data_IF_840746407035
#
_entry.id   IF_840746407035
#
_cell.length_a   1.000
_cell.length_b   1.000
_cell.length_c   1.000
_cell.angle_alpha   90.00
_cell.angle_beta   90.00
_cell.angle_gamma   90.00
#
_symmetry.space_group_name_H-M   'P 1'
#
loop_
_entity.id
_entity.type
_entity.pdbx_description
1 polymer ?
#
# COMPACT_ATOMS: atom_id res chain seq x y z
N UNK A 1 -22.16 33.73 -0.11
CA UNK A 1 -22.53 33.87 -1.54
C UNK A 1 -21.97 32.32 -1.77
N UNK A 2 -22.53 31.42 -2.29
CA UNK A 2 -22.45 30.10 -3.05
C UNK A 2 -21.78 30.17 -4.24
N UNK A 3 -20.71 29.72 -4.43
CA UNK A 3 -19.62 29.71 -5.22
C UNK A 3 -19.67 28.32 -6.23
N UNK A 4 -20.24 28.61 -7.62
CA UNK A 4 -20.72 27.59 -8.36
C UNK A 4 -19.42 26.71 -8.86
N UNK A 5 -19.28 25.77 -9.14
CA UNK A 5 -18.04 24.89 -9.42
C UNK A 5 -17.77 25.13 -10.94
N UNK A 6 -19.08 25.18 -11.75
CA UNK A 6 -19.05 25.11 -13.09
C UNK A 6 -20.15 26.78 -13.90
N UNK A 7 -19.99 26.92 -14.94
CA UNK A 7 -20.80 27.74 -15.32
C UNK A 7 -21.59 27.70 -16.92
N UNK A 8 -20.89 26.35 -17.28
CA UNK A 8 -21.53 25.73 -18.54
C UNK A 8 -21.02 24.01 -18.59
N UNK A 9 -22.18 23.90 -19.51
CA UNK A 9 -22.22 22.28 -19.66
C UNK A 9 -20.70 21.58 -20.45
N UNK A 10 -19.90 22.32 -20.99
CA UNK A 10 -18.70 21.50 -20.91
C UNK A 10 -17.64 21.63 -20.20
N UNK A 11 -17.42 22.76 -18.84
CA UNK A 11 -16.88 23.11 -17.96
C UNK A 11 -17.04 21.81 -16.49
N UNK A 12 -18.53 21.31 -16.68
CA UNK A 12 -19.18 20.67 -16.17
C UNK A 12 -18.16 19.31 -16.25
N UNK A 13 -19.04 19.24 -17.09
CA UNK A 13 -18.23 17.31 -18.08
C UNK A 13 -16.40 17.65 -18.03
N UNK A 14 -15.97 18.54 -18.36
CA UNK A 14 -14.55 18.67 -17.81
C UNK A 14 -14.31 18.43 -16.35
N UNK A 15 -15.17 19.06 -15.34
CA UNK A 15 -14.85 18.38 -14.04
C UNK A 15 -14.98 17.25 -13.67
N UNK A 16 -16.33 16.84 -14.53
CA UNK A 16 -16.39 15.07 -13.58
C UNK A 16 -15.35 14.23 -14.58
N UNK A 17 -14.54 14.58 -15.45
CA UNK A 17 -13.51 13.52 -15.68
C UNK A 17 -12.16 13.71 -14.64
N UNK A 18 -12.36 15.23 -14.22
CA UNK A 18 -11.13 15.41 -12.92
C UNK A 18 -11.78 14.79 -11.89
N UNK A 19 -12.79 14.66 -11.47
CA UNK A 19 -13.23 13.90 -10.71
C UNK A 19 -13.23 12.46 -10.54
N UNK A 20 -13.80 11.56 -11.60
CA UNK A 20 -13.24 10.53 -11.84
C UNK A 20 -11.34 9.89 -11.66
N UNK A 21 -10.68 10.65 -12.31
CA UNK A 21 -9.24 10.64 -12.40
C UNK A 21 -9.07 10.45 -10.70
N UNK A 22 -9.58 11.73 -9.62
CA UNK A 22 -9.07 11.63 -8.68
C UNK A 22 -9.54 10.63 -7.91
N UNK A 23 -10.68 10.00 -8.16
CA UNK A 23 -11.67 8.91 -7.64
C UNK A 23 -10.51 7.88 -7.68
N UNK A 24 -10.07 7.42 -8.84
CA UNK A 24 -9.86 6.35 -9.52
C UNK A 24 -7.81 6.45 -8.63
N UNK A 25 -7.44 7.34 -8.55
CA UNK A 25 -6.79 8.00 -7.58
C UNK A 25 -6.22 7.40 -6.37
N UNK A 26 -7.37 7.94 -5.65
CA UNK A 26 -7.74 7.92 -4.07
C UNK A 26 -8.24 6.07 -4.28
N UNK A 27 -8.98 5.77 -4.80
CA UNK A 27 -9.48 4.35 -4.57
C UNK A 27 -7.91 3.53 -4.75
N UNK A 28 -7.29 3.38 -5.66
CA UNK A 28 -6.02 3.08 -5.89
C UNK A 28 -5.11 2.86 -4.85
N UNK A 29 -5.05 4.13 -3.92
CA UNK A 29 -4.55 4.30 -2.76
C UNK A 29 -5.03 3.52 -1.87
N UNK A 30 -6.01 3.50 -1.51
CA UNK A 30 -6.86 2.90 -0.02
C UNK A 30 -6.55 1.45 -0.54
N UNK A 31 -6.97 0.93 -2.30
CA UNK A 31 -6.40 -0.38 -2.30
C UNK A 31 -5.27 -1.29 -2.17
N UNK A 32 -3.92 -0.34 -2.01
CA UNK A 32 -2.97 -0.74 -1.80
C UNK A 32 -2.35 -0.88 -0.29
N UNK A 33 -2.60 0.66 0.44
CA UNK A 33 -3.38 0.51 1.84
C UNK A 33 -3.92 -1.31 2.18
N UNK A 34 -4.79 -1.47 2.07
CA UNK A 34 -5.56 -2.69 2.23
C UNK A 34 -5.01 -3.77 2.20
N UNK A 35 -4.21 -3.94 1.29
CA UNK A 35 -3.29 -4.84 0.48
C UNK A 35 -1.91 -5.36 1.72
N UNK A 36 -1.80 -4.23 2.12
CA UNK A 36 -0.23 -4.14 2.66
C UNK A 36 -0.64 -4.24 4.45
N UNK A 37 -1.71 -4.42 4.50
CA UNK A 37 -2.67 -4.36 5.80
C UNK A 37 -2.87 -6.37 5.64
N UNK A 38 -2.85 -6.67 5.05
CA UNK A 38 -3.70 -8.10 4.67
C UNK A 38 -5.19 -8.27 4.85
N UNK A 39 -5.74 -7.08 4.16
CA UNK A 39 -7.31 -6.84 4.55
C UNK A 39 -8.03 -7.96 3.67
N UNK A 40 -6.92 -7.68 2.01
CA UNK A 40 -7.37 -8.02 0.72
C UNK A 40 -6.68 -9.19 0.58
N UNK A 41 -6.89 -10.40 -0.06
CA UNK A 41 -6.23 -11.68 -0.67
C UNK A 41 -5.31 -10.91 -1.91
N UNK A 42 -4.49 -11.74 -2.60
CA UNK A 42 -3.76 -11.75 -3.70
C UNK A 42 -4.40 -11.62 -4.40
N UNK A 43 -5.57 -12.48 -5.01
CA UNK A 43 -6.17 -12.37 -5.62
C UNK A 43 -6.73 -11.68 -6.16
N UNK A 44 -7.65 -11.01 -4.69
CA UNK A 44 -8.50 -9.88 -5.50
C UNK A 44 -7.96 -8.87 -5.21
N UNK A 45 -6.89 -8.23 -4.95
CA UNK A 45 -6.13 -6.97 -4.96
C UNK A 45 -5.79 -7.30 -6.49
N UNK A 46 -4.93 -8.23 -6.81
CA UNK A 46 -4.38 -8.42 -8.14
C UNK A 46 -5.23 -8.24 -9.70
N UNK A 47 -6.43 -8.70 -9.25
CA UNK A 47 -8.40 -8.66 -9.98
C UNK A 47 -8.56 -7.08 -10.07
N UNK A 48 -8.89 -6.13 -9.19
CA UNK A 48 -9.12 -5.36 -8.71
C UNK A 48 -8.28 -3.88 -9.04
N UNK A 49 -6.60 -4.03 -8.89
CA UNK A 49 -5.84 -2.67 -9.37
C UNK A 49 -5.55 -2.82 -10.55
N UNK A 50 -5.63 -3.95 -11.38
CA UNK A 50 -5.40 -4.19 -12.71
C UNK A 50 -6.76 -3.77 -13.44
N UNK A 51 -7.99 -3.52 -12.91
CA UNK A 51 -9.10 -3.02 -13.65
C UNK A 51 -8.75 -1.44 -12.91
N UNK A 52 -8.83 -0.92 -11.73
CA UNK A 52 -8.22 0.42 -11.80
C UNK A 52 -7.00 0.90 -13.03
N UNK A 53 -5.95 0.42 -13.00
CA UNK A 53 -4.57 0.72 -13.84
C UNK A 53 -5.26 0.73 -15.39
N UNK A 54 -5.98 0.00 -15.63
CA UNK A 54 -7.11 -0.42 -16.99
C UNK A 54 -7.55 1.42 -17.16
N UNK A 55 -8.65 1.98 -16.00
CA UNK A 55 -9.24 2.35 -16.04
C UNK A 55 -8.63 4.32 -15.87
N UNK A 56 -7.67 4.17 -15.13
CA UNK A 56 -6.51 5.52 -15.62
C UNK A 56 -5.41 5.40 -16.57
N UNK A 57 -5.23 4.60 -16.81
CA UNK A 57 -4.61 4.92 -18.43
C UNK A 57 -5.36 5.13 -19.48
N UNK A 58 -6.51 4.44 -19.53
CA UNK A 58 -7.82 5.00 -20.62
C UNK A 58 -8.02 6.64 -20.51
N UNK A 59 -8.28 6.80 -19.04
CA UNK A 59 -8.86 8.07 -18.71
C UNK A 59 -7.11 9.18 -18.98
N UNK A 60 -6.29 9.00 -18.44
CA UNK A 60 -5.23 9.65 -18.38
C UNK A 60 -4.87 9.79 -20.14
N UNK A 61 -4.99 8.94 -20.69
CA UNK A 61 -5.15 9.46 -22.59
C UNK A 61 -5.74 10.07 -22.87
N UNK A 62 -7.36 10.18 -22.52
CA UNK A 62 -8.30 10.95 -22.82
C UNK A 62 -7.66 12.58 -22.27
N UNK A 63 -7.63 12.44 -21.47
CA UNK A 63 -7.22 13.50 -20.44
C UNK A 63 -5.79 14.54 -21.19
N UNK A 64 -5.04 13.63 -21.71
CA UNK A 64 -3.38 14.21 -21.80
C UNK A 64 -3.26 15.87 -22.04
N UNK A 65 -4.12 16.37 -23.14
CA UNK A 65 -4.13 17.70 -23.62
C UNK A 65 -4.60 18.75 -22.48
N UNK A 66 -5.17 18.34 -21.68
CA UNK A 66 -5.58 19.32 -20.52
C UNK A 66 -4.86 18.59 -19.01
N UNK A 67 -4.48 17.79 -18.90
CA UNK A 67 -4.16 17.26 -17.53
C UNK A 67 -2.52 16.55 -18.28
N UNK A 68 -1.35 17.24 -18.49
CA UNK A 68 -0.39 16.63 -19.33
C UNK A 68 0.51 16.16 -18.00
N UNK A 69 0.53 16.33 -16.99
CA UNK A 69 1.00 15.65 -15.36
C UNK A 69 -0.03 15.27 -14.58
N UNK A 70 0.32 13.98 -14.26
CA UNK A 70 -0.82 13.76 -13.12
C UNK A 70 -0.14 13.79 -11.73
N UNK A 71 1.07 13.75 -11.80
CA UNK A 71 1.88 14.48 -10.78
C UNK A 71 1.44 15.57 -10.48
N UNK A 72 1.26 16.60 -11.33
CA UNK A 72 1.19 18.00 -10.84
C UNK A 72 -0.59 18.13 -10.59
N UNK A 73 -1.33 17.51 -10.86
CA UNK A 73 -2.97 16.80 -10.78
C UNK A 73 -2.93 16.63 -9.20
N UNK A 74 -2.26 15.57 -8.73
CA UNK A 74 -2.31 15.28 -7.59
C UNK A 74 -1.83 16.48 -6.41
N UNK A 75 -0.47 16.94 -6.98
CA UNK A 75 -0.22 18.25 -5.78
C UNK A 75 -1.02 19.57 -5.73
N UNK A 76 -1.77 19.88 -7.46
CA UNK A 76 -3.19 20.92 -7.29
C UNK A 76 -4.14 20.49 -6.28
N UNK A 77 -4.58 19.25 -5.67
CA UNK A 77 -5.43 18.57 -5.57
C UNK A 77 -5.38 18.42 -3.76
N UNK A 78 -4.22 18.82 -4.23
CA UNK A 78 -3.46 18.03 -2.64
C UNK A 78 -3.96 16.89 -1.93
N UNK A 79 -3.31 16.19 -3.05
CA UNK A 79 -3.39 14.23 -3.15
C UNK A 79 -2.31 13.80 -2.05
N UNK A 80 -2.51 13.48 -1.07
CA UNK A 80 -1.53 12.32 -0.41
C UNK A 80 -1.76 10.73 -1.04
N UNK A 81 -0.85 10.44 -2.23
CA UNK A 81 -1.58 9.66 -2.64
C UNK A 81 -0.10 8.58 -2.99
N UNK A 82 1.09 8.47 -2.11
CA UNK A 82 2.24 7.92 -2.84
C UNK A 82 2.12 6.63 -3.72
N UNK A 83 1.40 5.25 -2.87
CA UNK A 83 1.54 4.23 -3.25
C UNK A 83 0.81 4.31 -4.82
N UNK A 84 -0.68 4.86 -4.61
CA UNK A 84 -1.22 5.02 -6.17
C UNK A 84 0.01 5.45 -7.00
N UNK A 85 0.59 6.35 -6.59
CA UNK A 85 1.37 7.27 -7.75
C UNK A 85 2.78 6.27 -8.37
N UNK A 86 3.21 5.73 -7.04
CA UNK A 86 4.07 4.51 -7.78
C UNK A 86 3.58 3.44 -8.75
N UNK A 87 1.98 2.95 -7.98
CA UNK A 87 1.39 1.80 -9.09
C UNK A 87 1.06 2.90 -10.04
N UNK A 88 0.36 3.35 -10.46
CA UNK A 88 -0.03 4.26 -11.93
C UNK A 88 0.82 4.36 -12.77
N UNK A 89 1.48 5.10 -12.17
CA UNK A 89 2.62 5.99 -12.63
C UNK A 89 3.73 5.18 -13.16
N UNK A 90 4.44 4.48 -12.37
CA UNK A 90 6.03 4.18 -12.49
C UNK A 90 5.76 2.63 -12.84
N UNK A 91 5.03 1.94 -12.04
CA UNK A 91 5.47 0.20 -12.23
C UNK A 91 3.88 -0.05 -13.56
N UNK A 92 2.80 0.28 -13.10
CA UNK A 92 1.85 0.22 -14.20
C UNK A 92 1.19 -1.40 -14.51
N UNK A 93 1.76 -1.84 -12.84
CA UNK A 93 0.70 -3.32 -12.74
C UNK A 93 1.05 -3.06 -11.56
N UNK A 94 0.24 -4.52 -10.49
CA UNK A 94 0.16 -4.88 -9.37
C UNK A 94 1.36 -5.13 -8.55
N UNK A 95 1.61 -5.22 -7.44
CA UNK A 95 2.83 -5.21 -6.64
C UNK A 95 3.47 -6.68 -6.63
N UNK A 96 2.64 -7.29 -6.73
CA UNK A 96 2.74 -8.96 -6.57
C UNK A 96 3.39 -9.33 -8.20
N UNK A 97 2.98 -8.86 -9.00
CA UNK A 97 3.68 -8.59 -10.38
C UNK A 97 4.73 -8.63 -10.67
N UNK A 98 5.11 -7.31 -10.13
CA UNK A 98 6.25 -7.05 -10.08
C UNK A 98 7.06 -8.03 -9.34
N UNK A 99 7.31 -8.14 -7.77
CA UNK A 99 8.06 -8.61 -7.32
C UNK A 99 8.50 -10.24 -8.12
N UNK A 100 7.32 -11.14 -8.24
CA UNK A 100 7.09 -12.27 -9.30
C UNK A 100 8.07 -11.77 -9.97
N UNK A 101 8.17 -11.46 -11.06
CA UNK A 101 8.87 -10.86 -11.98
C UNK A 101 10.30 -10.30 -12.19
N UNK A 102 10.61 -9.74 -10.83
CA UNK A 102 11.81 -9.44 -11.00
C UNK A 102 12.64 -11.15 -10.05
N UNK A 103 11.54 -11.88 -9.33
CA UNK A 103 12.05 -13.12 -8.43
C UNK A 103 12.28 -13.84 -9.74
N UNK A 104 11.83 -14.01 -10.70
CA UNK A 104 11.95 -14.81 -11.92
C UNK A 104 13.21 -14.49 -12.59
N UNK A 105 13.63 -13.30 -13.02
CA UNK A 105 14.44 -12.34 -13.86
C UNK A 105 15.94 -12.73 -13.27
N UNK A 106 15.66 -12.87 -11.50
CA UNK A 106 17.42 -12.80 -10.62
C UNK A 106 17.19 -14.81 -11.07
N UNK A 107 16.32 -15.50 -11.10
CA UNK A 107 16.44 -17.03 -11.14
C UNK A 107 17.31 -17.37 -12.47
N UNK A 108 16.59 -16.50 -13.49
CA UNK A 108 17.15 -16.82 -15.17
C UNK A 108 18.92 -16.03 -15.31
N UNK A 109 19.00 -15.63 -14.70
CA UNK A 109 20.34 -15.24 -14.40
C UNK A 109 21.61 -15.74 -13.95
N UNK A 110 21.19 -16.86 -13.60
CA UNK A 110 22.44 -17.68 -12.24
C UNK A 110 22.92 -17.45 -11.53
N UNK A 111 21.87 -16.29 -10.67
CA UNK A 111 22.63 -15.70 -9.33
C UNK A 111 21.38 -16.54 -8.42
N UNK A 112 22.72 -17.66 -7.51
CA UNK A 112 22.30 -18.69 -6.89
C UNK A 112 21.34 -17.75 -5.14
N UNK A 113 20.54 -18.25 -4.97
CA UNK A 113 19.79 -17.57 -3.91
C UNK A 113 20.33 -17.30 -2.26
N UNK A 114 21.55 -17.83 -2.79
CA UNK A 114 22.55 -17.23 -1.16
C UNK A 114 22.97 -15.80 -1.42
N UNK A 115 22.64 -15.10 -2.29
CA UNK A 115 22.72 -14.13 -2.44
C UNK A 115 21.65 -12.26 -1.66
N UNK A 116 21.01 -13.64 -1.08
CA UNK A 116 19.81 -12.72 -0.26
C UNK A 116 20.09 -12.02 0.73
N UNK A 117 21.20 -11.61 0.52
CA UNK A 117 21.96 -10.43 1.89
C UNK A 117 22.05 -9.13 1.50
N UNK A 118 21.83 -8.15 0.21
CA UNK A 118 21.08 -7.17 -0.36
C UNK A 118 20.01 -7.18 -0.14
N UNK A 119 18.93 -6.81 0.47
CA UNK A 119 17.34 -6.39 0.04
C UNK A 119 17.49 -5.45 0.15
N UNK A 120 17.32 -4.44 -1.30
CA UNK A 120 16.70 -3.60 -1.52
C UNK A 120 14.97 -3.65 -2.16
N UNK A 121 14.08 -3.34 -1.96
CA UNK A 121 13.08 -2.92 -0.96
C UNK A 121 12.06 -3.28 -0.56
N UNK A 122 11.77 -3.96 0.70
CA UNK A 122 9.94 -3.63 1.39
C UNK A 122 10.20 -1.86 1.76
N UNK A 123 8.92 -1.48 1.24
CA UNK A 123 9.09 0.37 1.06
C UNK A 123 8.92 0.65 2.83
N UNK A 124 9.48 1.45 2.90
CA UNK A 124 8.87 2.58 3.80
C UNK A 124 7.93 2.66 5.01
N UNK A 125 9.09 1.57 6.07
CA UNK A 125 8.79 2.24 7.49
C UNK A 125 9.24 1.21 8.49
N UNK A 126 9.86 0.69 7.73
CA UNK A 126 10.75 -0.82 9.06
C UNK A 126 12.24 -0.32 8.82
N UNK A 127 12.57 0.62 8.61
CA UNK A 127 13.86 1.01 8.10
C UNK A 127 14.60 1.24 9.89
N UNK A 128 13.84 1.74 10.73
CA UNK A 128 14.25 1.95 12.44
C UNK A 128 14.18 0.69 13.13
N UNK A 129 14.14 -0.91 12.52
CA UNK A 129 13.73 -1.65 13.62
C UNK A 129 14.58 -2.64 12.91
N UNK A 130 15.28 -3.18 13.79
CA UNK A 130 16.60 -4.38 13.82
C UNK A 130 16.06 -5.59 13.33
N UNK A 131 16.40 -6.06 12.10
CA UNK A 131 16.11 -7.34 11.52
C UNK A 131 15.47 -8.65 12.34
N UNK A 132 16.01 -8.40 13.44
CA UNK A 132 15.91 -9.50 14.53
C UNK A 132 14.60 -9.00 15.83
N UNK A 133 14.19 -8.04 15.56
CA UNK A 133 13.13 -7.56 16.70
C UNK A 133 12.15 -8.28 17.08
N UNK A 134 12.27 -8.65 18.28
CA UNK A 134 11.42 -9.22 19.18
C UNK A 134 10.02 -9.29 18.93
N UNK A 135 9.44 -8.26 19.58
CA UNK A 135 8.09 -7.32 18.89
C UNK A 135 7.58 -7.99 17.45
N UNK A 136 8.68 -8.00 16.30
CA UNK A 136 8.31 -8.38 15.19
C UNK A 136 7.94 -10.33 15.19
N UNK A 137 8.50 -10.78 16.02
CA UNK A 137 8.58 -12.19 16.02
C UNK A 137 6.92 -12.19 17.30
N UNK A 138 7.04 -12.07 17.89
CA UNK A 138 5.75 -12.14 18.89
C UNK A 138 4.55 -11.80 18.38
N UNK A 139 4.26 -10.69 16.99
CA UNK A 139 2.97 -10.11 16.47
C UNK A 139 3.09 -10.99 15.75
N UNK A 140 4.08 -11.52 14.89
CA UNK A 140 3.92 -13.07 13.96
C UNK A 140 3.51 -13.97 14.36
N UNK A 141 3.93 -14.78 15.16
CA UNK A 141 3.18 -15.59 16.21
C UNK A 141 2.01 -15.13 16.51
N UNK A 142 1.07 -14.52 16.98
CA UNK A 142 -0.12 -14.31 17.46
C UNK A 142 -0.84 -14.00 16.56
N UNK A 143 -0.90 -13.50 15.11
CA UNK A 143 -1.28 -13.64 13.54
C UNK A 143 -1.04 -15.17 12.87
N UNK A 144 -0.55 -15.52 13.24
CA UNK A 144 -0.38 -17.25 12.82
C UNK A 144 -0.99 -17.74 13.87
N UNK A 145 -1.45 -17.46 15.06
CA UNK A 145 -2.26 -18.33 16.16
C UNK A 145 -3.65 -18.30 15.65
N UNK A 146 -3.88 -17.06 15.57
CA UNK A 146 -5.60 -16.48 15.08
C UNK A 146 -6.03 -16.89 14.02
N UNK A 147 -5.08 -16.65 13.21
CA UNK A 147 -5.42 -17.20 11.34
C UNK A 147 -5.53 -18.98 11.53
N UNK A 148 -5.36 -19.37 12.61
CA UNK A 148 -5.12 -20.89 12.69
C UNK A 148 -6.74 -21.54 13.97
N UNK A 149 -7.43 -20.47 14.26
CA UNK A 149 -8.92 -20.60 15.05
C UNK A 149 -9.62 -20.48 13.84
N UNK A 150 -10.78 -20.88 13.98
CA UNK A 150 -12.13 -21.03 13.55
C UNK A 150 -13.19 -20.12 14.15
N UNK A 151 -13.89 -19.26 13.61
CA UNK A 151 -14.52 -18.53 13.65
C UNK A 151 -16.08 -17.82 15.04
N UNK A 152 -15.21 -19.57 15.64
CA UNK A 152 -16.65 -19.66 16.95
C UNK A 152 -15.79 -20.31 17.83
N UNK A 153 -13.96 -20.09 18.10
CA UNK A 153 -13.21 -20.49 18.86
C UNK A 153 -12.73 -19.17 19.52
N UNK A 154 -12.63 -19.13 21.14
CA UNK A 154 -12.34 -17.63 21.73
C UNK A 154 -10.85 -17.65 22.23
N UNK A 155 -10.26 -17.26 22.29
CA UNK A 155 -8.93 -16.71 23.41
C UNK A 155 -9.31 -16.76 24.25
N UNK A 156 -8.81 -17.82 24.88
CA UNK A 156 -8.88 -18.16 26.66
C UNK A 156 -8.39 -17.19 27.79
N UNK A 157 -8.61 -16.82 28.32
CA UNK A 157 -8.83 -15.45 29.33
C UNK A 157 -6.86 -15.20 29.65
N UNK A 158 -6.36 -16.44 29.73
CA UNK A 158 -5.11 -16.46 29.58
C UNK A 158 -4.25 -15.94 28.52
N UNK A 159 -4.82 -16.48 27.29
CA UNK A 159 -3.96 -16.52 25.82
C UNK A 159 -4.74 -14.87 25.83
N UNK A 160 -5.39 -14.30 26.08
CA UNK A 160 -5.82 -12.62 26.16
C UNK A 160 -4.92 -11.94 26.91
N UNK A 161 -4.65 -12.14 28.02
CA UNK A 161 -3.80 -11.64 28.66
C UNK A 161 -2.30 -11.53 28.12
N UNK A 162 -2.00 -12.69 28.15
CA UNK A 162 -0.52 -13.06 27.33
C UNK A 162 -0.08 -12.19 25.95
N UNK A 163 -1.93 -12.16 24.93
CA UNK A 163 -1.22 -11.52 23.49
C UNK A 163 -1.51 -9.71 24.02
N UNK A 164 -2.21 -9.50 25.09
CA UNK A 164 -1.79 -7.66 25.55
C UNK A 164 -0.77 -7.68 25.97
N UNK A 165 -0.27 -8.57 26.98
CA UNK A 165 1.11 -8.34 27.37
C UNK A 165 2.47 -8.38 26.22
N UNK A 166 1.95 -9.11 25.38
CA UNK A 166 3.18 -9.24 24.06
C UNK A 166 3.06 -8.15 23.15
N UNK A 167 1.79 -7.33 22.85
CA UNK A 167 1.43 -6.55 22.24
C UNK A 167 2.41 -4.92 22.83
N UNK A 168 1.81 -4.86 24.22
CA UNK A 168 2.30 -3.54 25.12
C UNK A 168 3.94 -3.22 25.23
N UNK A 169 4.30 -4.88 25.36
CA UNK A 169 6.25 -5.34 25.17
C UNK A 169 6.72 -4.77 23.96
N UNK A 170 5.63 -5.57 22.86
CA UNK A 170 6.27 -5.54 21.70
C UNK A 170 6.55 -3.34 21.04
N UNK A 171 5.23 -2.68 21.76
CA UNK A 171 5.37 -1.73 21.16
C UNK A 171 5.94 -0.91 22.02
N UNK A 172 6.46 -0.89 23.50
CA UNK A 172 7.52 -0.26 23.93
C UNK A 172 8.96 -0.59 23.71
N UNK A 173 9.48 -2.07 23.59
CA UNK A 173 10.66 -2.56 22.73
C UNK A 173 10.74 -1.42 21.41
N UNK A 174 9.61 -1.04 20.00
CA UNK A 174 9.45 -0.73 19.08
C UNK A 174 9.80 0.76 19.77
N UNK A 175 9.05 1.90 20.38
CA UNK A 175 8.83 2.95 20.70
C UNK A 175 10.63 3.30 21.43
N UNK A 176 11.04 2.22 22.11
CA UNK A 176 12.53 2.14 22.51
C UNK A 176 13.84 2.17 21.69
N UNK A 177 12.92 1.44 20.40
CA UNK A 177 14.28 1.56 19.05
C UNK A 177 13.99 2.67 18.11
N UNK A 178 13.12 3.35 18.21
CA UNK A 178 13.42 4.62 17.23
C UNK A 178 14.28 5.77 17.79
N UNK A 179 15.23 6.52 16.80
CA UNK A 179 16.22 7.08 17.24
C UNK A 179 14.99 8.16 18.17
N UNK A 180 16.28 8.76 18.98
CA UNK A 180 15.49 9.89 20.26
C UNK A 180 15.76 11.10 19.25
N UNK A 181 14.98 11.84 18.67
CA UNK A 181 15.05 12.95 17.87
C UNK A 181 15.35 13.78 19.44
N UNK A 182 16.47 14.32 19.18
CA UNK A 182 17.29 15.36 20.24
C UNK A 182 18.21 14.75 20.77
N UNK A 183 19.28 15.10 20.63
CA UNK A 183 20.61 15.21 20.93
C UNK A 183 21.50 15.61 20.00
#
# INVERSE_FOLDING_TARGET
MEVKLWNDKRERDMYENFAELYAIIKTTEKLEKAYVRDLVSSADYETECLKLIAQFKNLSTFLRDVVPSVERFAETYKMDCPAALNRLIVSGVPATVEHRTASMLLRRRGVSPALRSVGISDEVGWGIVPPDFEGRIKVKDWILRLSKMGAADELTEQQSRQLHFDLESSYTAFMAALPNAGS
#
